data_IF_345955378443
#
_entry.id   IF_345955378443
#
_cell.length_a   1.000
_cell.length_b   1.000
_cell.length_c   1.000
_cell.angle_alpha   90.00
_cell.angle_beta   90.00
_cell.angle_gamma   90.00
#
_symmetry.space_group_name_H-M   'P 1'
#
loop_
_entity.id
_entity.type
_entity.pdbx_description
1 polymer ?
#
# COMPACT_ATOMS: atom_id res chain seq x y z
N UNK A 1 -5.40 -10.14 7.23
CA UNK A 1 -3.64 -9.51 7.52
C UNK A 1 -3.32 -9.07 6.22
N UNK A 2 -3.18 -7.53 5.79
CA UNK A 2 -2.98 -7.27 4.40
C UNK A 2 -2.18 -7.89 3.91
N UNK A 3 -2.24 -8.32 2.65
CA UNK A 3 -1.21 -8.94 1.94
C UNK A 3 -0.87 -7.84 1.03
N UNK A 4 0.25 -7.87 0.55
CA UNK A 4 0.84 -7.28 -0.81
C UNK A 4 1.50 -7.81 -1.62
N UNK A 5 1.32 -8.38 -2.78
CA UNK A 5 2.52 -9.00 -3.88
C UNK A 5 3.59 -7.88 -4.59
N UNK A 6 4.14 -7.88 -4.18
CA UNK A 6 5.48 -6.41 -4.73
C UNK A 6 5.11 -6.56 -6.55
N UNK A 7 4.64 -5.76 -7.26
CA UNK A 7 4.85 -6.17 -8.75
C UNK A 7 5.79 -4.85 -9.13
N UNK A 8 6.16 -3.71 -8.23
CA UNK A 8 7.49 -3.27 -8.90
C UNK A 8 7.91 -2.20 -7.62
N UNK A 9 9.18 -2.18 -7.17
CA UNK A 9 9.86 -1.03 -6.69
C UNK A 9 10.53 0.03 -7.19
N UNK A 10 10.07 1.22 -6.75
CA UNK A 10 10.57 2.31 -7.42
C UNK A 10 11.03 2.54 -6.47
N UNK A 11 12.60 3.24 -6.95
CA UNK A 11 13.39 3.57 -5.57
C UNK A 11 13.80 5.30 -5.51
N UNK A 12 13.53 6.13 -4.58
CA UNK A 12 13.73 7.66 -4.42
C UNK A 12 14.36 8.06 -3.74
N UNK A 13 15.71 7.77 -3.22
CA UNK A 13 16.70 7.65 -2.52
C UNK A 13 16.57 8.19 -1.03
N UNK A 14 15.34 9.24 -0.80
CA UNK A 14 15.10 8.75 0.91
C UNK A 14 14.43 7.33 1.60
N UNK A 15 13.78 7.22 0.28
CA UNK A 15 12.27 6.37 0.49
C UNK A 15 12.22 5.52 -0.93
N UNK A 16 11.56 4.34 -0.63
CA UNK A 16 10.93 3.68 -1.73
C UNK A 16 9.41 3.46 -1.98
N UNK A 17 8.92 3.36 -2.87
CA UNK A 17 7.79 2.94 -3.15
C UNK A 17 7.47 1.47 -3.70
N UNK A 18 6.90 0.34 -2.71
CA UNK A 18 6.51 -0.50 -3.28
C UNK A 18 4.65 -0.71 -3.78
N UNK A 19 5.14 -0.71 -5.18
CA UNK A 19 3.34 -1.20 -6.08
C UNK A 19 3.24 -2.39 -6.25
N UNK A 20 1.92 -2.28 -6.12
CA UNK A 20 1.65 -4.45 -6.03
C UNK A 20 -0.14 -4.41 -5.50
N UNK A 21 -0.39 -5.27 -6.00
CA UNK A 21 -1.99 -5.70 -4.92
C UNK A 21 -2.28 -6.29 -3.85
N UNK A 22 -3.76 -5.85 -3.53
CA UNK A 22 -3.91 -6.20 -2.35
C UNK A 22 -5.12 -6.66 -2.67
N UNK A 23 -5.90 -8.25 -2.80
CA UNK A 23 -6.92 -8.92 -2.73
C UNK A 23 -7.69 -8.05 -4.07
N UNK A 24 -6.66 -7.73 -5.58
CA UNK A 24 -6.87 -7.17 -6.78
C UNK A 24 -7.11 -5.92 -6.68
N UNK A 25 -7.11 -5.00 -5.58
CA UNK A 25 -6.73 -3.52 -6.03
C UNK A 25 -5.57 -3.22 -5.84
N UNK A 26 -4.80 -2.42 -6.32
CA UNK A 26 -3.94 -1.99 -6.81
C UNK A 26 -3.66 -0.70 -5.63
N UNK A 27 -1.95 -0.93 -4.92
CA UNK A 27 -1.76 -0.57 -3.50
C UNK A 27 -0.37 0.32 -3.67
N UNK A 28 0.07 1.18 -3.80
CA UNK A 28 1.22 1.78 -2.95
C UNK A 28 2.01 2.08 -1.92
N UNK A 29 2.53 1.16 -1.34
CA UNK A 29 2.89 1.18 0.41
C UNK A 29 4.46 1.99 0.19
N UNK A 30 4.86 3.08 1.05
CA UNK A 30 6.64 3.92 0.92
C UNK A 30 7.05 3.04 2.61
N UNK A 31 8.20 2.23 1.45
CA UNK A 31 8.90 2.07 2.50
C UNK A 31 10.54 2.73 3.10
N UNK A 32 10.92 2.55 3.94
CA UNK A 32 12.50 2.90 4.44
C UNK A 32 13.33 3.10 3.04
N UNK A 33 14.31 3.69 3.37
CA UNK A 33 15.32 3.08 1.47
C UNK A 33 15.94 2.08 2.01
N UNK A 34 16.25 1.04 2.98
CA UNK A 34 17.01 0.27 3.38
C UNK A 34 16.02 -1.19 2.47
N UNK A 35 14.97 -0.86 3.08
CA UNK A 35 13.86 -1.92 2.85
C UNK A 35 13.70 -2.17 0.69
N UNK A 36 14.40 -3.30 0.38
CA UNK A 36 14.30 -3.56 -1.10
C UNK A 36 13.86 -4.98 -1.46
N UNK A 37 12.53 -4.95 -1.56
CA UNK A 37 11.77 -6.03 -1.47
C UNK A 37 12.04 -6.39 -3.08
N UNK A 38 12.09 -7.63 -3.59
CA UNK A 38 12.12 -7.93 -5.39
C UNK A 38 10.65 -7.78 -5.81
N UNK A 39 10.29 -7.52 -6.82
CA UNK A 39 8.99 -7.89 -7.49
C UNK A 39 9.13 -9.65 -7.36
N UNK A 40 7.91 -9.76 -7.41
CA UNK A 40 7.19 -11.00 -6.79
C UNK A 40 7.20 -11.57 -5.17
N UNK A 41 7.76 -10.75 -4.15
CA UNK A 41 8.02 -10.98 -2.85
C UNK A 41 6.42 -10.43 -1.79
N UNK A 42 6.27 -11.11 -1.09
CA UNK A 42 5.44 -10.37 -0.36
C UNK A 42 5.53 -9.80 1.12
N UNK A 43 4.73 -8.54 1.25
CA UNK A 43 4.84 -7.81 1.98
C UNK A 43 3.76 -7.99 3.04
N UNK A 44 3.79 -8.10 4.40
CA UNK A 44 3.08 -8.36 5.35
C UNK A 44 2.74 -7.05 5.85
N UNK A 45 1.68 -6.27 5.69
CA UNK A 45 1.16 -4.84 6.20
C UNK A 45 0.21 -4.92 6.93
N UNK A 46 0.86 -3.96 8.21
CA UNK A 46 -0.08 -3.33 9.25
C UNK A 46 -0.81 -2.02 8.44
N UNK A 47 -2.10 -2.13 9.00
CA UNK A 47 -3.51 -1.15 8.85
C UNK A 47 -3.68 -0.60 9.70
N UNK A 48 -3.46 0.32 10.65
CA UNK A 48 -3.90 0.78 12.14
C UNK A 48 -5.63 1.38 11.76
N UNK A 49 -6.37 0.67 12.56
CA UNK A 49 -7.63 1.73 12.36
C UNK A 49 -8.06 2.65 12.39
N UNK A 50 -6.94 3.67 12.88
CA UNK A 50 -7.06 5.26 12.73
C UNK A 50 -7.06 5.58 11.81
N UNK A 51 -6.05 4.89 10.97
CA UNK A 51 -5.39 6.10 10.24
C UNK A 51 -6.51 5.19 8.26
N UNK A 52 -7.48 4.37 8.82
CA UNK A 52 -8.24 4.65 7.35
C UNK A 52 -9.36 5.76 7.23
N UNK A 53 -9.72 6.05 5.41
CA UNK A 53 -10.24 7.30 5.19
C UNK A 53 -11.40 5.93 4.64
N UNK A 54 -12.65 6.24 4.75
CA UNK A 54 -14.04 5.65 4.35
C UNK A 54 -14.47 6.95 3.32
N UNK A 55 -14.87 6.41 1.84
CA UNK A 55 -15.45 6.91 1.22
C UNK A 55 -16.67 6.50 0.46
N UNK A 56 -17.75 7.49 0.03
CA UNK A 56 -19.19 6.58 -0.28
C UNK A 56 -19.01 6.61 -1.60
N UNK A 57 -19.28 5.16 -2.18
CA UNK A 57 -19.01 4.58 -3.48
C UNK A 57 -19.81 5.59 -4.69
N UNK A 58 -20.97 6.08 -4.37
CA UNK A 58 -21.88 7.07 -5.33
C UNK A 58 -20.88 8.30 -5.96
N UNK A 59 -21.09 8.84 -5.21
CA UNK A 59 -20.52 10.11 -4.71
C UNK A 59 -19.20 10.70 -4.71
N UNK A 60 -18.21 9.69 -4.05
CA UNK A 60 -16.63 9.67 -3.79
C UNK A 60 -16.39 10.55 -2.54
N UNK A 61 -17.62 11.25 -1.91
CA UNK A 61 -17.48 12.33 -0.51
C UNK A 61 -16.80 11.14 0.94
N UNK A 62 -16.18 11.87 1.64
CA UNK A 62 -15.25 11.22 2.69
C UNK A 62 -16.36 10.73 3.93
N UNK A 63 -16.30 10.12 4.05
CA UNK A 63 -17.01 9.46 5.49
C UNK A 63 -16.66 9.70 6.65
N UNK A 64 -17.33 10.30 7.93
CA UNK A 64 -16.90 10.32 8.99
C UNK A 64 -17.48 9.27 9.98
N UNK A 65 -16.82 8.92 10.49
CA UNK A 65 -16.79 7.06 11.17
C UNK A 65 -16.64 7.35 12.62
#
# INVERSE_FOLDING_TARGET
>A
MCRLEVATLERLGADNLAHGHWEGCALVVRLAHDDLPAPGATLHLHCPADAWHYFDSQNGTRVEI
#
